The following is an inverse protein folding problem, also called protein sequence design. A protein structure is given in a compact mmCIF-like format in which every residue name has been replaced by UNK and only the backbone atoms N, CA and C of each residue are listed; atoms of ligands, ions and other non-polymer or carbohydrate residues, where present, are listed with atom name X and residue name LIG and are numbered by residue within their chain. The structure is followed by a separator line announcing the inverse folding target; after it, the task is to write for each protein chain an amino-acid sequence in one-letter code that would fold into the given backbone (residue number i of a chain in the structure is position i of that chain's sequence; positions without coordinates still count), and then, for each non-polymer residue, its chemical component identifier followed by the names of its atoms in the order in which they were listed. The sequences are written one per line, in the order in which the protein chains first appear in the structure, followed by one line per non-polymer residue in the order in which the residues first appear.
data_IF_887751653724
#
_entry.id   IF_887751653724
#
_cell.length_a   1.000
_cell.length_b   1.000
_cell.length_c   1.000
_cell.angle_alpha   90.00
_cell.angle_beta   90.00
_cell.angle_gamma   90.00
#
_symmetry.space_group_name_H-M   'P 1'
#
loop_
_entity.id
_entity.type
_entity.pdbx_description
1 polymer ?
#
# COMPACT_ATOMS: atom_id res chain seq x y z
N UNK A 1 15.74 1.03 -20.06
CA UNK A 1 14.69 1.71 -19.55
C UNK A 1 14.31 3.04 -20.39
N UNK A 2 13.15 3.11 -20.57
CA UNK A 2 12.84 4.82 -20.99
C UNK A 2 12.13 5.54 -19.30
N UNK A 3 12.61 6.87 -18.83
CA UNK A 3 12.31 6.94 -17.49
C UNK A 3 10.86 7.31 -17.98
N UNK A 4 10.72 7.59 -18.97
CA UNK A 4 9.15 8.26 -18.79
C UNK A 4 8.09 7.26 -18.45
N UNK A 5 8.11 5.53 -18.56
CA UNK A 5 7.32 4.64 -18.39
C UNK A 5 7.73 4.35 -16.91
N UNK A 6 8.34 5.04 -15.88
CA UNK A 6 7.99 4.85 -14.52
C UNK A 6 7.86 5.88 -13.56
N UNK A 7 6.98 6.82 -14.21
CA UNK A 7 6.17 7.93 -13.98
C UNK A 7 4.96 6.98 -13.29
N UNK A 8 3.91 7.39 -12.29
CA UNK A 8 2.94 6.72 -11.76
C UNK A 8 2.27 7.41 -12.89
N UNK A 9 1.22 7.28 -13.41
CA UNK A 9 0.06 7.87 -14.10
C UNK A 9 -1.79 6.91 -13.62
N UNK A 10 -1.82 6.28 -12.48
CA UNK A 10 -2.71 6.13 -11.84
C UNK A 10 -3.05 5.26 -10.40
N UNK A 11 -3.90 5.43 -9.79
CA UNK A 11 -3.86 4.43 -8.29
C UNK A 11 -5.18 3.83 -8.57
N UNK A 12 -5.45 3.05 -8.42
CA UNK A 12 -6.52 2.16 -8.30
C UNK A 12 -7.11 1.94 -6.50
N UNK A 13 -7.88 1.93 -6.11
CA UNK A 13 -8.22 1.50 -5.45
C UNK A 13 -9.87 0.55 -4.52
N UNK A 14 -9.41 -0.79 -4.30
CA UNK A 14 -10.41 -1.67 -4.24
C UNK A 14 -10.73 -2.39 -2.78
N UNK A 15 -11.63 -2.38 -2.13
CA UNK A 15 -12.11 -3.32 -0.98
C UNK A 15 -12.40 -4.45 -1.29
N UNK A 16 -11.81 -5.38 -0.79
CA UNK A 16 -12.53 -6.78 -0.81
C UNK A 16 -12.84 -7.59 0.99
N UNK A 17 -13.97 -7.92 0.93
CA UNK A 17 -14.19 -8.65 2.39
C UNK A 17 -14.37 -10.10 2.01
N UNK A 18 -14.39 -10.78 3.34
CA UNK A 18 -14.27 -12.35 3.24
C UNK A 18 -14.73 -12.10 4.65
N UNK A 19 -15.68 -13.22 4.43
CA UNK A 19 -16.79 -14.14 5.53
C UNK A 19 -16.15 -14.73 6.30
N UNK A 20 -15.52 -14.97 7.44
CA UNK A 20 -15.13 -15.95 8.11
C UNK A 20 -15.84 -17.40 8.39
N UNK A 21 -15.71 -18.30 7.95
CA UNK A 21 -16.08 -19.46 8.18
C UNK A 21 -16.43 -19.99 9.55
N UNK A 22 -15.27 -19.57 10.70
CA UNK A 22 -15.42 -19.54 12.06
C UNK A 22 -15.16 -18.42 12.49
N UNK A 23 -15.94 -17.51 13.26
CA UNK A 23 -15.80 -16.68 13.63
C UNK A 23 -14.02 -16.29 14.61
N UNK A 24 -13.64 -15.29 14.99
CA UNK A 24 -12.54 -15.30 15.79
C UNK A 24 -12.94 -14.00 16.72
N UNK A 25 -12.65 -14.59 18.03
CA UNK A 25 -13.33 -13.26 18.98
C UNK A 25 -12.02 -13.33 19.93
N UNK A 26 -12.18 -12.83 21.10
CA UNK A 26 -11.37 -12.19 21.70
C UNK A 26 -11.86 -11.85 23.05
N UNK A 27 -11.38 -11.34 24.11
CA UNK A 27 -12.40 -10.80 25.27
C UNK A 27 -13.14 -9.53 24.94
N UNK A 28 -13.01 -8.74 23.47
CA UNK A 28 -13.51 -7.86 23.15
C UNK A 28 -14.02 -7.18 21.90
N UNK A 29 -13.84 -8.30 21.11
CA UNK A 29 -13.83 -8.08 19.84
C UNK A 29 -14.45 -9.83 19.28
N UNK A 30 -15.59 -9.97 18.38
CA UNK A 30 -16.04 -10.45 17.56
C UNK A 30 -15.47 -10.09 16.04
N UNK A 31 -14.95 -11.22 15.60
CA UNK A 31 -14.82 -10.87 13.82
C UNK A 31 -15.22 -12.04 13.16
N UNK A 32 -16.48 -11.67 12.44
CA UNK A 32 -17.11 -12.20 11.35
C UNK A 32 -16.64 -12.50 9.85
N UNK A 33 -16.32 -10.96 9.92
CA UNK A 33 -15.22 -11.10 8.57
C UNK A 33 -14.11 -9.97 8.52
N UNK A 34 -13.59 -9.93 7.47
CA UNK A 34 -12.14 -9.58 7.17
C UNK A 34 -12.12 -8.47 5.76
N UNK A 35 -11.89 -7.42 6.36
CA UNK A 35 -11.88 -6.35 4.50
C UNK A 35 -9.97 -6.15 4.60
N UNK A 36 -9.83 -6.11 3.27
CA UNK A 36 -8.70 -5.19 2.58
C UNK A 36 -9.12 -4.43 1.59
N UNK A 37 -7.87 -3.58 1.87
CA UNK A 37 -8.14 -2.58 0.92
C UNK A 37 -6.86 -2.72 0.12
N UNK A 38 -6.43 -3.13 -1.05
CA UNK A 38 -6.16 -3.51 -1.96
C UNK A 38 -5.87 -1.42 -2.74
N UNK A 39 -4.80 -1.51 -3.21
CA UNK A 39 -4.26 -0.31 -3.55
C UNK A 39 -3.17 -0.56 -4.84
N UNK A 40 -3.71 -0.59 -6.13
CA UNK A 40 -2.68 -0.74 -7.35
C UNK A 40 -2.19 0.82 -7.96
N UNK A 41 -0.91 0.76 -8.45
CA UNK A 41 -0.38 1.78 -8.83
C UNK A 41 -0.03 1.20 -10.16
N UNK A 42 -0.37 2.02 -11.00
CA UNK A 42 0.23 1.53 -12.06
C UNK A 42 0.96 2.64 -12.91
N UNK A 43 1.62 2.26 -13.85
CA UNK A 43 2.89 3.53 -14.47
C UNK A 43 2.72 3.47 -16.02
N UNK A 44 2.96 4.43 -16.31
CA UNK A 44 3.33 5.03 -17.54
C UNK A 44 3.78 3.99 -18.57
N UNK A 45 4.29 3.16 -18.21
CA UNK A 45 4.54 2.12 -19.26
C UNK A 45 3.72 1.02 -18.99
N UNK A 46 3.02 1.23 -18.22
CA UNK A 46 1.49 -0.01 -18.09
C UNK A 46 1.82 -1.26 -17.06
N UNK A 47 3.22 -0.92 -16.24
CA UNK A 47 3.16 -2.08 -14.72
C UNK A 47 2.44 -1.85 -13.70
N UNK A 48 1.82 -2.46 -13.12
CA UNK A 48 1.08 -2.86 -11.90
C UNK A 48 1.67 -3.21 -10.81
N UNK A 49 1.83 -2.05 -9.59
CA UNK A 49 2.33 -2.43 -8.78
C UNK A 49 1.55 -2.58 -7.51
N UNK A 50 1.16 -3.94 -6.70
CA UNK A 50 0.06 -3.42 -5.51
C UNK A 50 0.80 -3.91 -4.29
N UNK A 51 -0.13 -3.12 -3.38
CA UNK A 51 -0.14 -3.01 -1.70
C UNK A 51 -1.37 -3.52 -1.52
N UNK A 52 -1.59 -3.38 0.13
CA UNK A 52 -2.47 -3.90 0.67
C UNK A 52 -2.39 -3.20 2.33
N UNK A 53 -3.53 -3.17 3.24
CA UNK A 53 -4.15 -2.57 4.16
C UNK A 53 -5.03 -3.72 4.59
N UNK A 54 -5.10 -4.37 5.57
CA UNK A 54 -6.01 -5.26 6.74
C UNK A 54 -6.82 -4.15 7.61
N UNK A 55 -8.25 -4.43 7.67
CA UNK A 55 -8.73 -3.52 8.02
C UNK A 55 -9.86 -4.22 8.99
N UNK A 56 -9.63 -5.23 9.39
CA UNK A 56 -10.93 -5.95 9.51
C UNK A 56 -12.62 -5.72 9.44
N UNK A 57 -13.04 -5.15 10.25
CA UNK A 57 -14.55 -4.38 9.87
C UNK A 57 -14.20 -3.25 10.41
N UNK A 58 -13.33 -2.78 10.85
CA UNK A 58 -13.25 -1.12 11.53
C UNK A 58 -12.86 -0.32 11.11
N UNK A 59 -14.13 1.17 11.03
CA UNK A 59 -13.46 2.13 10.61
C UNK A 59 -13.19 2.15 9.02
N UNK A 60 -13.90 1.26 7.92
CA UNK A 60 -14.04 1.06 6.34
C UNK A 60 -13.79 2.82 5.57
N UNK A 61 -15.04 3.34 5.83
CA UNK A 61 -14.88 4.63 5.60
C UNK A 61 -13.78 5.85 5.53
N UNK A 62 -12.94 5.74 7.25
CA UNK A 62 -12.21 6.24 7.47
C UNK A 62 -10.76 5.97 6.62
N UNK A 63 -10.52 4.70 6.52
CA UNK A 63 -9.51 4.01 6.12
C UNK A 63 -9.33 4.30 4.45
N UNK A 64 -10.87 4.12 3.62
CA UNK A 64 -11.04 4.45 1.96
C UNK A 64 -10.55 6.15 2.18
N UNK A 65 -11.00 6.74 3.14
CA UNK A 65 -10.94 8.59 3.12
C UNK A 65 -9.26 8.76 3.22
N UNK A 66 -8.36 8.50 4.10
CA UNK A 66 -7.28 8.54 4.05
C UNK A 66 -6.59 8.36 2.90
N UNK A 67 -6.93 6.59 2.08
CA UNK A 67 -6.33 6.18 0.94
C UNK A 67 -6.78 6.99 -0.58
N UNK A 68 -7.83 7.46 -0.17
CA UNK A 68 -8.39 8.28 -1.43
C UNK A 68 -7.39 9.83 -1.01
N UNK A 69 -7.29 10.53 -0.16
CA UNK A 69 -6.63 11.97 -0.12
C UNK A 69 -5.24 11.63 -0.58
N UNK A 70 -4.71 10.60 0.10
CA UNK A 70 -3.26 10.35 -0.24
C UNK A 70 -3.17 10.02 -2.00
N UNK A 71 -3.89 9.16 -2.79
CA UNK A 71 -4.23 8.97 -4.10
C UNK A 71 -4.28 10.51 -4.91
N UNK A 72 -5.29 11.14 -4.10
CA UNK A 72 -4.89 12.72 -5.18
C UNK A 72 -4.09 13.63 -5.25
N UNK A 73 -3.00 13.49 -3.36
CA UNK A 73 -1.60 14.22 -3.46
C UNK A 73 -1.11 13.38 -4.30
N UNK A 74 -0.69 12.43 -4.45
CA UNK A 74 0.01 11.68 -5.09
C UNK A 74 -0.13 11.97 -6.65
N UNK A 75 -1.42 11.89 -7.67
CA UNK A 75 -1.46 11.92 -9.26
C UNK A 75 -1.65 13.48 -8.81
N UNK A 76 -1.54 14.58 -8.03
CA UNK A 76 -1.44 16.07 -8.49
C UNK A 76 -0.12 16.24 -8.97
N UNK A 77 0.73 15.00 -8.63
CA UNK A 77 2.62 15.84 -9.15
C UNK A 77 3.05 14.07 -9.95
N UNK A 78 4.19 14.74 -10.90
CA UNK A 78 4.81 14.09 -11.63
C UNK A 78 5.88 12.85 -10.64
N UNK A 79 5.52 11.70 -10.01
CA UNK A 79 5.89 11.00 -9.03
C UNK A 79 6.33 9.71 -9.93
N UNK A 80 7.71 9.63 -9.98
CA UNK A 80 7.93 7.89 -10.24
C UNK A 80 7.85 6.61 -9.44
N UNK A 81 7.85 5.64 -10.14
CA UNK A 81 7.54 4.59 -8.92
C UNK A 81 8.77 4.38 -7.78
N UNK A 82 9.94 4.56 -7.69
CA UNK A 82 11.33 4.62 -7.45
C UNK A 82 11.37 5.64 -6.14
N UNK A 83 10.66 7.02 -6.28
CA UNK A 83 10.91 7.93 -5.12
C UNK A 83 9.83 7.63 -4.03
N UNK A 84 10.07 6.49 -3.64
CA UNK A 84 9.49 6.39 -2.38
C UNK A 84 9.61 7.28 -1.01
N UNK A 85 11.09 7.40 -1.02
CA UNK A 85 11.56 8.57 0.08
C UNK A 85 11.05 9.69 0.14
N UNK A 86 10.77 10.45 -1.58
CA UNK A 86 10.35 11.00 -1.71
C UNK A 86 9.09 11.89 -1.72
N UNK A 87 7.91 11.05 -1.73
CA UNK A 87 6.85 11.15 -1.68
C UNK A 87 6.46 11.09 0.03
N UNK A 88 7.18 9.88 0.31
CA UNK A 88 7.25 10.21 1.76
C UNK A 88 7.46 11.54 2.50
N UNK A 89 8.32 11.86 2.39
CA UNK A 89 8.77 13.33 2.88
C UNK A 89 7.87 14.52 2.42
N UNK A 90 7.24 14.06 1.09
CA UNK A 90 6.50 15.08 0.59
C UNK A 90 5.07 15.38 1.33
N UNK A 91 4.33 14.12 1.79
CA UNK A 91 3.05 14.01 2.27
C UNK A 91 3.23 14.01 3.51
N UNK A 92 4.98 13.75 4.37
CA UNK A 92 5.02 13.86 6.15
C UNK A 92 4.64 15.79 5.49
N UNK A 93 5.53 16.18 5.13
CA UNK A 93 4.88 17.60 4.98
C UNK A 93 3.61 18.44 4.74
N UNK A 94 2.87 17.65 3.47
CA UNK A 94 1.32 18.13 3.24
C UNK A 94 0.57 17.64 4.76
N UNK A 95 0.92 16.54 5.66
CA UNK A 95 -0.08 16.32 6.50
C UNK A 95 0.31 16.99 7.90
N UNK A 96 1.73 17.39 7.80
CA UNK A 96 1.91 18.18 9.22
C UNK A 96 0.50 19.20 10.09
N UNK A 97 -0.13 19.39 10.00
CA UNK A 97 -1.58 19.92 10.32
C UNK A 97 -2.11 19.13 11.04
N UNK A 98 -2.24 17.95 10.59
CA UNK A 98 -2.96 16.64 11.28
C UNK A 98 -1.96 15.63 12.04
N UNK A 99 -0.67 15.75 11.53
CA UNK A 99 0.19 14.60 12.13
C UNK A 99 -0.04 13.71 10.86
N UNK A 100 0.84 12.87 10.86
CA UNK A 100 1.26 11.66 9.85
C UNK A 100 1.22 10.42 10.76
N UNK A 101 0.22 10.21 11.83
CA UNK A 101 0.04 8.97 12.34
C UNK A 101 -1.00 8.58 12.14
N UNK A 102 -1.23 7.04 12.48
CA UNK A 102 -2.42 6.58 12.44
C UNK A 102 -2.85 6.52 11.17
N UNK A 103 -3.78 6.52 10.58
CA UNK A 103 -4.84 6.40 9.12
C UNK A 103 -3.78 6.76 8.04
N UNK A 104 -3.02 8.08 8.04
CA UNK A 104 -2.43 8.56 6.99
C UNK A 104 -0.88 7.90 6.48
N UNK A 105 -0.51 7.40 7.94
CA UNK A 105 0.41 6.70 7.94
C UNK A 105 0.28 5.16 7.63
N UNK A 106 -1.14 5.04 7.63
CA UNK A 106 -1.37 3.19 7.07
C UNK A 106 -1.35 3.12 5.42
N UNK A 107 -2.15 4.63 5.14
CA UNK A 107 -2.40 5.00 3.53
C UNK A 107 -0.90 5.20 2.89
N UNK A 108 -0.17 5.70 3.50
CA UNK A 108 1.32 5.95 3.31
C UNK A 108 2.28 4.56 2.86
N UNK A 109 2.22 3.76 4.28
CA UNK A 109 2.53 2.45 3.79
C UNK A 109 2.22 1.47 3.04
N UNK A 110 0.80 1.59 2.75
CA UNK A 110 0.39 0.96 1.31
C UNK A 110 0.63 1.26 0.18
N UNK A 111 0.71 2.83 -0.23
CA UNK A 111 1.31 3.09 -1.24
C UNK A 111 2.86 2.65 -1.81
N UNK A 112 3.63 2.64 -0.80
CA UNK A 112 5.18 2.40 -0.47
C UNK A 112 5.63 1.18 -1.02
N UNK A 113 4.60 0.06 -0.08
CA UNK A 113 5.02 -0.99 -0.86
C UNK A 113 4.05 -1.30 -2.19
N UNK A 114 3.11 -0.80 -2.45
CA UNK A 114 3.00 -0.59 -4.28
C UNK A 114 3.98 -0.12 -5.23
N UNK A 115 4.18 0.78 -4.55
CA UNK A 115 5.68 1.79 -5.20
C UNK A 115 6.63 0.87 -5.64
N UNK A 116 7.55 0.59 -4.59
CA UNK A 116 8.21 -1.12 -4.30
C UNK A 116 8.15 -1.72 -5.25
N UNK A 117 7.21 -2.81 -5.50
CA UNK A 117 6.40 -3.94 -6.15
C UNK A 117 6.20 -3.34 -7.13
N UNK A 118 5.90 -1.84 -7.59
CA UNK A 118 5.74 -1.15 -9.13
C UNK A 118 7.15 -1.49 -10.04
N UNK A 119 8.60 -0.57 -8.91
CA UNK A 119 9.41 -0.68 -9.10
C UNK A 119 10.54 -1.89 -9.39
N UNK A 120 10.13 -2.55 -8.76
CA UNK A 120 11.24 -3.97 -8.81
C UNK A 120 10.29 -4.80 -9.99
N UNK A 121 8.94 -5.02 -10.15
CA UNK A 121 8.84 -5.46 -11.48
C UNK A 121 9.01 -4.77 -12.85
N UNK A 122 9.21 -3.66 -12.71
CA UNK A 122 9.69 -2.56 -14.16
C UNK A 122 11.27 -3.00 -14.19
N UNK A 123 11.82 -3.40 -13.08
CA UNK A 123 13.56 -3.63 -12.81
C UNK A 123 13.59 -5.19 -13.35
N UNK A 124 12.25 -5.55 -13.22
CA UNK A 124 12.44 -7.66 -13.68
C UNK A 124 13.08 -8.05 -12.18
N UNK A 125 13.12 -7.61 -11.01
CA UNK A 125 14.09 -7.94 -10.38
C UNK A 125 13.09 -8.26 -8.51
N UNK A 126 12.99 -9.53 -8.10
CA UNK A 126 12.43 -9.37 -7.00
C UNK A 126 12.64 -8.51 -5.76
N UNK A 127 11.81 -7.96 -4.86
CA UNK A 127 12.08 -6.63 -4.04
C UNK A 127 13.29 -7.46 -3.08
N UNK A 128 13.67 -7.99 -2.86
CA UNK A 128 14.68 -8.93 -1.11
C UNK A 128 15.96 -8.67 -2.44
N UNK A 129 16.17 -9.01 -3.84
CA UNK A 129 17.15 -8.48 -4.57
C UNK A 129 17.35 -6.48 -4.67
N UNK A 130 16.83 -5.47 -4.57
CA UNK A 130 16.93 -4.64 -4.59
C UNK A 130 17.38 -3.49 -2.91
N UNK A 131 16.98 -4.66 -2.07
CA UNK A 131 17.52 -4.63 -0.81
C UNK A 131 18.70 -4.99 -0.17
N UNK A 132 19.96 -5.96 -0.95
CA UNK A 132 20.49 -6.22 -1.30
C UNK A 132 20.80 -7.58 -0.36
N UNK A 133 19.02 -8.30 -0.18
CA UNK A 133 19.04 -9.54 0.72
C UNK A 133 19.54 -10.54 -0.43
N UNK A 134 19.92 -11.87 0.73
CA UNK A 134 20.05 -13.49 -0.12
C UNK A 134 18.56 -14.07 0.01
N UNK A 135 17.82 -14.61 -0.71
CA UNK A 135 17.04 -15.48 -0.68
C UNK A 135 17.04 -16.86 0.33
N UNK A 136 16.38 -16.95 1.36
CA UNK A 136 16.03 -17.62 2.54
C UNK A 136 14.87 -17.84 3.01
N UNK A 137 14.60 -19.15 3.72
CA UNK A 137 13.71 -19.77 3.96
C UNK A 137 13.14 -18.78 5.36
N UNK A 138 11.80 -18.65 5.49
CA UNK A 138 11.28 -17.77 6.69
C UNK A 138 10.55 -18.60 7.06
N UNK A 139 11.07 -18.77 8.36
CA UNK A 139 9.80 -19.54 9.81
C UNK A 139 8.61 -19.17 9.87
N UNK A 140 7.41 -19.60 9.80
CA UNK A 140 6.28 -19.39 9.72
C UNK A 140 6.00 -20.03 10.85
N UNK A 141 4.53 -19.51 11.41
CA UNK A 141 3.58 -20.37 11.99
C UNK A 141 2.02 -20.03 11.77
N UNK A 142 1.24 -21.07 11.50
CA UNK A 142 -0.22 -20.99 11.22
C UNK A 142 -0.54 -20.20 12.77
N UNK A 143 -1.47 -19.14 12.29
CA UNK A 143 -2.31 -18.18 13.44
C UNK A 143 -4.07 -18.83 12.58
N UNK A 144 -4.64 -19.40 13.81
CA UNK A 144 -5.96 -19.61 13.55
C UNK A 144 -7.43 -19.12 14.99
#
# INVERSE_FOLDING_TARGET
MNENETYIKDIRIYQAVSKLSHPIADSTHDISKIAFYVLEVETKGGVIGQGYLLSFHYSPNAIEGALKDMKNFVLAKDYHVYETAQVQKDYEIESEYFGIVGLQRWALATLNVAMWDAWARTMGQPIYRMFGCHRKPIPVYGSG
#
